data_IF_472444237353
#
_entry.id   IF_472444237353
#
_cell.length_a   1.000
_cell.length_b   1.000
_cell.length_c   1.000
_cell.angle_alpha   90.00
_cell.angle_beta   90.00
_cell.angle_gamma   90.00
#
_symmetry.space_group_name_H-M   'P 1'
#
loop_
_entity.id
_entity.type
_entity.pdbx_description
1 polymer ?
#
# COMPACT_ATOMS: atom_id res chain seq x y z
N UNK A 1 -9.54 -8.19 -13.80
CA UNK A 1 -9.41 -7.31 -15.35
C UNK A 1 -8.18 -6.73 -15.13
N UNK A 2 -6.93 -6.88 -15.53
CA UNK A 2 -6.20 -5.99 -15.77
C UNK A 2 -6.40 -4.88 -16.76
N UNK A 3 -6.76 -3.42 -15.92
CA UNK A 3 -6.63 -1.78 -16.35
C UNK A 3 -5.52 -2.21 -18.13
N UNK A 4 -5.86 -1.12 -18.85
CA UNK A 4 -4.67 -0.50 -19.75
C UNK A 4 -4.48 1.21 -19.84
N UNK A 5 -3.06 1.14 -19.64
CA UNK A 5 -2.94 2.94 -19.85
C UNK A 5 -4.49 3.39 -20.41
N UNK A 6 -4.91 4.53 -20.20
CA UNK A 6 -5.81 5.26 -20.27
C UNK A 6 -7.08 5.29 -19.82
N UNK A 7 -7.15 3.63 -19.36
CA UNK A 7 -8.58 3.33 -18.20
C UNK A 7 -9.37 4.70 -17.23
N UNK A 8 -9.80 4.88 -17.09
CA UNK A 8 -10.18 5.53 -15.72
C UNK A 8 -10.73 4.92 -14.75
N UNK A 9 -10.33 5.36 -13.40
CA UNK A 9 -11.24 4.77 -13.18
C UNK A 9 -11.49 6.17 -11.55
N UNK A 10 -12.55 6.97 -11.53
CA UNK A 10 -12.90 7.56 -11.35
C UNK A 10 -12.26 9.23 -11.80
N UNK A 11 -11.96 10.24 -11.42
CA UNK A 11 -11.01 11.32 -11.90
C UNK A 11 -9.35 10.65 -11.81
N UNK A 12 -9.15 9.35 -11.99
CA UNK A 12 -7.76 8.72 -12.20
C UNK A 12 -7.92 8.10 -13.12
N UNK A 13 -6.87 9.02 -14.09
CA UNK A 13 -6.51 7.58 -15.25
C UNK A 13 -5.02 7.03 -14.99
N UNK A 14 -5.08 5.72 -15.62
CA UNK A 14 -4.02 5.05 -15.87
C UNK A 14 -3.21 5.01 -16.63
N UNK A 15 -1.74 4.96 -16.41
CA UNK A 15 -0.57 5.56 -16.64
C UNK A 15 -0.09 3.80 -17.24
N UNK A 16 0.16 3.16 -16.23
CA UNK A 16 0.74 1.92 -16.56
C UNK A 16 0.81 1.05 -15.10
N UNK A 17 1.07 -0.69 -15.24
CA UNK A 17 1.09 -1.41 -14.31
C UNK A 17 2.61 -1.01 -13.44
N UNK A 18 2.39 -0.77 -12.19
CA UNK A 18 3.65 -1.37 -11.34
C UNK A 18 3.91 -2.08 -10.26
N UNK A 19 3.42 -3.09 -10.30
CA UNK A 19 3.39 -4.72 -9.85
C UNK A 19 1.95 -5.62 -9.66
N UNK A 20 2.14 -6.54 -9.56
CA UNK A 20 1.11 -7.57 -9.60
C UNK A 20 1.26 -8.54 -8.46
N UNK A 21 0.39 -8.66 -7.87
CA UNK A 21 0.44 -9.91 -6.74
C UNK A 21 -0.57 -10.55 -6.20
N UNK A 22 -0.57 -11.62 -5.27
CA UNK A 22 -2.20 -12.24 -4.68
C UNK A 22 -2.65 -11.28 -4.07
N UNK A 23 -1.96 -10.27 -3.91
CA UNK A 23 -3.33 -8.67 -3.17
C UNK A 23 -4.03 -7.81 -3.91
N UNK A 24 -3.50 -8.25 -5.62
CA UNK A 24 -4.24 -7.45 -6.30
C UNK A 24 -3.27 -6.83 -7.22
N UNK A 25 -3.64 -6.02 -7.78
CA UNK A 25 -2.41 -5.15 -9.10
C UNK A 25 -2.83 -4.03 -8.61
N UNK A 26 -1.27 -2.93 -9.17
CA UNK A 26 -0.93 -2.05 -8.35
C UNK A 26 -0.48 -0.92 -9.74
N UNK A 27 -0.98 0.30 -9.91
CA UNK A 27 -1.43 0.71 -11.24
C UNK A 27 -0.41 2.61 -10.90
N UNK A 28 0.07 3.15 -11.34
CA UNK A 28 0.70 4.68 -12.13
C UNK A 28 -0.47 5.17 -12.22
N UNK A 29 -0.99 6.32 -11.88
CA UNK A 29 -2.29 6.74 -12.12
C UNK A 29 -1.77 8.49 -12.37
N UNK A 30 -2.68 9.01 -13.00
CA UNK A 30 -2.51 10.78 -12.53
C UNK A 30 -3.64 10.83 -12.04
N UNK A 31 -3.78 11.68 -11.14
CA UNK A 31 -4.98 12.38 -10.88
C UNK A 31 -5.19 13.76 -11.36
N UNK A 32 -6.42 14.13 -11.93
CA UNK A 32 -6.46 14.93 -12.96
C UNK A 32 -6.91 16.34 -12.47
N UNK A 33 -7.59 16.12 -11.07
CA UNK A 33 -8.43 17.08 -10.24
C UNK A 33 -6.79 17.86 -9.56
N UNK A 34 -6.06 17.29 -9.38
CA UNK A 34 -4.82 17.74 -8.26
C UNK A 34 -3.11 17.79 -9.10
N UNK A 35 -3.19 17.29 -10.14
CA UNK A 35 -2.15 17.46 -11.01
C UNK A 35 -1.06 16.70 -10.77
N UNK A 36 -1.68 15.41 -10.01
CA UNK A 36 -0.27 14.25 -9.62
C UNK A 36 -0.42 13.52 -9.83
N UNK A 37 0.78 12.50 -10.04
CA UNK A 37 0.69 11.30 -10.07
C UNK A 37 0.29 10.48 -8.64
N UNK A 38 -0.08 9.49 -8.86
CA UNK A 38 -0.77 8.41 -7.53
C UNK A 38 -0.15 7.36 -8.28
N UNK A 39 0.12 6.28 -6.86
CA UNK A 39 -0.38 4.86 -6.67
C UNK A 39 -2.11 4.12 -7.07
N UNK A 40 -1.83 3.55 -7.83
CA UNK A 40 -3.84 3.03 -7.18
C UNK A 40 -3.51 1.12 -7.56
N UNK A 41 -4.43 0.97 -6.25
CA UNK A 41 -4.21 -0.32 -5.65
C UNK A 41 -5.41 -0.74 -5.81
N UNK A 42 -5.79 -1.70 -7.09
CA UNK A 42 -6.95 -2.66 -6.91
C UNK A 42 -7.46 -3.86 -6.19
N UNK A 43 -8.50 -3.79 -5.61
CA UNK A 43 -9.09 -5.04 -4.94
C UNK A 43 -8.79 -6.35 -5.77
N UNK A 44 -8.51 -7.35 -5.96
CA UNK A 44 -8.83 -8.36 -6.10
C UNK A 44 -10.34 -8.85 -6.17
N UNK A 45 -11.14 -9.47 -7.36
CA UNK A 45 -12.51 -9.12 -7.65
C UNK A 45 -13.66 -10.03 -6.79
N UNK A 46 -12.41 -11.16 -6.17
CA UNK A 46 -13.10 -12.25 -5.08
C UNK A 46 -13.03 -11.70 -3.70
N UNK A 47 -12.71 -10.12 -3.20
CA UNK A 47 -12.96 -9.51 -2.43
C UNK A 47 -13.67 -8.36 -2.64
N UNK A 48 -13.72 -7.63 -3.55
CA UNK A 48 -14.33 -7.01 -3.68
C UNK A 48 -15.98 -7.03 -4.45
N UNK A 49 -16.42 -8.29 -4.28
CA UNK A 49 -17.71 -8.65 -4.14
C UNK A 49 -18.34 -9.73 -3.20
N UNK A 50 -17.41 -9.62 -2.32
CA UNK A 50 -17.78 -10.21 -0.65
C UNK A 50 -18.08 -8.93 0.22
N UNK A 51 -19.05 -8.98 0.04
CA UNK A 51 -19.58 -7.52 1.31
C UNK A 51 -19.07 -7.43 2.82
N UNK A 52 -18.67 -8.76 3.68
CA UNK A 52 -17.65 -8.45 4.82
C UNK A 52 -16.58 -7.71 4.28
N UNK A 53 -16.19 -8.76 3.41
CA UNK A 53 -13.97 -8.56 2.90
C UNK A 53 -14.39 -6.83 2.82
N UNK A 54 -15.57 -6.60 1.90
CA UNK A 54 -15.46 -4.78 1.27
C UNK A 54 -15.52 -3.59 2.86
N UNK A 55 -16.41 -4.19 3.66
CA UNK A 55 -16.71 -3.50 5.08
C UNK A 55 -15.52 -3.38 5.74
N UNK A 56 -14.83 -4.75 5.60
CA UNK A 56 -13.50 -4.63 6.66
C UNK A 56 -12.23 -3.72 5.81
N UNK A 57 -12.23 -3.64 4.54
CA UNK A 57 -11.70 -2.92 3.71
C UNK A 57 -11.69 -1.34 3.97
N UNK A 58 -12.95 -0.81 3.69
CA UNK A 58 -13.56 0.29 4.18
C UNK A 58 -13.30 0.73 5.83
N UNK A 59 -13.08 -0.18 6.27
CA UNK A 59 -12.99 0.51 8.36
C UNK A 59 -11.53 0.60 8.36
N UNK A 60 -10.91 -0.15 6.89
CA UNK A 60 -9.12 -0.32 8.01
C UNK A 60 -8.32 0.88 6.93
N UNK A 61 -9.04 1.34 5.77
CA UNK A 61 -8.71 2.47 4.71
C UNK A 61 -8.94 3.59 5.80
N UNK A 62 -10.14 4.06 6.52
CA UNK A 62 -10.50 4.90 6.98
C UNK A 62 -9.46 5.10 8.17
N UNK A 63 -8.53 4.32 9.27
CA UNK A 63 -7.83 3.99 9.86
C UNK A 63 -6.22 4.40 9.48
N UNK A 64 -6.14 3.97 8.03
CA UNK A 64 -5.13 3.80 7.51
C UNK A 64 -4.82 5.13 7.21
N UNK A 65 -6.36 6.29 6.38
CA UNK A 65 -6.03 7.25 5.68
C UNK A 65 -6.02 8.43 7.33
N UNK A 66 -6.25 8.22 8.33
CA UNK A 66 -6.15 9.01 9.68
C UNK A 66 -4.24 8.88 10.01
N UNK A 67 -3.59 8.55 9.05
CA UNK A 67 -1.75 8.33 9.83
C UNK A 67 -1.40 9.28 8.64
N UNK A 68 -0.37 10.04 9.66
CA UNK A 68 0.46 11.27 8.66
C UNK A 68 1.67 11.41 9.28
N UNK A 69 2.37 10.83 8.60
CA UNK A 69 3.67 10.28 9.10
C UNK A 69 4.96 10.33 8.41
N UNK A 70 6.35 10.70 7.98
CA UNK A 70 7.14 10.92 6.88
C UNK A 70 7.53 9.30 6.90
N UNK A 71 7.65 8.19 7.53
CA UNK A 71 7.51 7.04 7.49
C UNK A 71 6.31 6.39 6.63
N UNK A 72 5.06 5.99 6.83
CA UNK A 72 4.32 5.99 6.51
C UNK A 72 3.67 6.32 4.81
N UNK A 73 3.27 5.54 3.85
CA UNK A 73 2.74 5.60 2.76
C UNK A 73 1.43 6.23 2.89
N UNK A 74 1.26 7.11 2.23
CA UNK A 74 0.00 8.00 2.51
C UNK A 74 -1.18 7.83 1.67
N UNK A 75 -2.73 6.91 2.57
CA UNK A 75 -3.34 6.57 1.83
C UNK A 75 -4.40 7.79 1.71
N UNK A 76 -4.68 8.39 0.00
CA UNK A 76 -5.25 9.87 -0.19
C UNK A 76 -6.41 9.46 -0.67
N UNK A 77 -7.32 8.40 -0.81
CA UNK A 77 -8.84 8.25 -1.10
C UNK A 77 -8.96 6.76 -1.25
N UNK A 78 -10.19 6.43 -1.65
CA UNK A 78 -10.81 4.73 -1.71
C UNK A 78 -11.35 5.45 -2.81
N UNK A 79 -11.70 4.62 -3.46
CA UNK A 79 -13.30 4.32 -4.83
C UNK A 79 -13.64 3.16 -5.44
N UNK A 80 -14.95 2.98 -5.89
CA UNK A 80 -15.53 2.18 -6.71
C UNK A 80 -16.11 2.24 -8.46
N UNK A 81 -15.61 1.72 -9.37
CA UNK A 81 -16.31 2.37 -10.32
C UNK A 81 -16.49 0.76 -10.83
N UNK A 82 -17.81 0.84 -11.15
CA UNK A 82 -18.67 -0.34 -11.56
C UNK A 82 -18.24 -1.26 -10.87
N UNK A 83 -17.59 -2.98 -10.73
CA UNK A 83 -16.94 -3.63 -9.86
C UNK A 83 -15.68 -4.03 -9.40
N UNK A 84 -15.35 -2.42 -9.95
CA UNK A 84 -13.93 -2.22 -9.67
C UNK A 84 -13.55 -1.57 -8.12
N UNK A 85 -13.03 -1.99 -7.14
CA UNK A 85 -12.72 -1.64 -6.13
C UNK A 85 -11.13 -0.47 -5.68
N UNK A 86 -11.09 0.30 -5.59
CA UNK A 86 -9.51 0.88 -5.40
C UNK A 86 -8.92 1.34 -4.37
N UNK A 87 -7.85 1.55 -4.04
CA UNK A 87 -7.61 2.74 -2.90
C UNK A 87 -6.40 3.53 -3.64
N UNK A 88 -6.05 4.70 -3.65
CA UNK A 88 -5.15 5.58 -4.10
C UNK A 88 -4.03 6.35 -2.73
N UNK A 89 -3.00 6.14 -3.22
CA UNK A 89 -2.00 6.06 -2.14
C UNK A 89 -0.83 6.88 -3.00
N UNK A 90 0.23 7.39 -1.62
CA UNK A 90 1.02 8.17 -2.57
C UNK A 90 1.78 7.19 -3.08
N UNK A 91 2.10 7.85 -4.36
CA UNK A 91 3.22 7.62 -5.60
C UNK A 91 4.95 7.44 -5.04
N UNK A 92 5.16 6.07 -4.41
CA UNK A 92 6.88 6.49 -3.80
C UNK A 92 7.52 6.25 -5.10
N UNK A 93 8.55 6.98 -5.24
CA UNK A 93 9.98 6.65 -6.41
C UNK A 93 11.11 5.97 -5.47
N UNK A 94 11.78 5.48 -5.79
CA UNK A 94 12.78 4.77 -5.12
C UNK A 94 12.70 2.83 -5.26
N UNK A 95 13.34 1.93 -4.63
CA UNK A 95 12.91 0.71 -4.35
C UNK A 95 12.78 -0.08 -3.09
N UNK A 96 12.01 -1.37 -3.27
CA UNK A 96 11.93 -2.01 -2.02
C UNK A 96 12.97 -2.55 -1.33
N UNK A 97 12.76 -2.76 -0.29
CA UNK A 97 14.19 -3.20 0.36
C UNK A 97 14.57 -4.60 0.43
N UNK A 98 13.19 -5.56 -0.12
CA UNK A 98 14.03 -6.48 -0.75
C UNK A 98 14.83 -6.68 -2.05
N UNK A 99 14.62 -5.61 -2.89
CA UNK A 99 15.43 -5.51 -4.32
C UNK A 99 16.67 -4.84 -4.14
N UNK A 100 16.83 -3.69 -3.08
CA UNK A 100 17.47 -3.42 -2.23
C UNK A 100 18.99 -4.10 -1.70
N UNK A 101 18.26 -5.16 -0.90
CA UNK A 101 19.06 -6.62 -0.28
C UNK A 101 19.30 -7.46 -1.68
N UNK A 102 18.45 -7.84 -2.51
CA UNK A 102 19.60 -8.68 -3.90
C UNK A 102 20.53 -8.10 -4.40
N UNK A 103 20.60 -6.40 -3.99
CA UNK A 103 21.86 -5.98 -4.26
C UNK A 103 23.52 -5.90 -3.69
N UNK A 104 23.35 -6.54 -2.44
CA UNK A 104 23.86 -7.29 -1.57
C UNK A 104 24.08 -6.29 0.22
N UNK A 105 24.61 -7.14 0.91
CA UNK A 105 24.13 -7.23 2.27
C UNK A 105 24.40 -5.37 2.47
N UNK A 106 23.43 -4.92 3.46
CA UNK A 106 23.08 -3.57 4.04
C UNK A 106 24.57 -2.95 4.80
N UNK A 107 25.34 -2.05 5.13
CA UNK A 107 25.62 -2.41 6.16
C UNK A 107 25.53 -1.54 7.36
N UNK A 108 26.06 -2.05 8.68
CA UNK A 108 25.35 -1.71 10.16
C UNK A 108 24.62 -0.27 9.99
N UNK A 109 25.40 0.52 9.56
CA UNK A 109 24.55 1.98 10.10
C UNK A 109 23.31 1.96 8.93
N UNK A 110 23.23 1.27 8.41
CA UNK A 110 22.20 1.94 7.20
C UNK A 110 21.25 0.81 7.77
N UNK A 111 21.31 -0.22 8.22
CA UNK A 111 20.36 -1.37 8.95
C UNK A 111 19.75 -0.20 10.03
N UNK A 112 20.77 0.51 10.80
CA UNK A 112 20.23 0.64 11.91
C UNK A 112 19.72 1.93 11.62
N UNK A 113 19.85 2.54 10.58
CA UNK A 113 18.99 4.19 10.45
C UNK A 113 17.51 3.35 9.48
N UNK A 114 17.89 2.18 9.30
CA UNK A 114 16.31 1.71 8.50
C UNK A 114 15.28 1.30 9.54
N UNK A 115 16.22 0.58 10.40
CA UNK A 115 15.47 0.14 11.49
C UNK A 115 15.04 1.37 12.65
N UNK A 116 15.52 2.12 12.70
CA UNK A 116 14.64 3.46 13.52
C UNK A 116 13.67 3.93 12.82
N UNK A 117 13.58 4.23 11.52
CA UNK A 117 12.58 5.09 10.58
C UNK A 117 11.54 3.99 11.10
N UNK A 118 11.38 2.59 10.17
CA UNK A 118 10.51 1.77 10.82
C UNK A 118 9.86 1.86 12.11
N UNK A 119 10.86 1.76 13.32
CA UNK A 119 10.31 1.89 14.59
C UNK A 119 9.59 3.38 14.53
N UNK A 120 9.55 4.06 13.81
CA UNK A 120 8.94 5.68 14.45
C UNK A 120 7.52 5.65 13.20
N UNK A 121 7.81 4.85 12.17
CA UNK A 121 6.24 4.88 11.63
C UNK A 121 5.21 4.12 12.31
N UNK A 122 6.15 2.44 12.93
CA UNK A 122 5.55 1.57 13.33
C UNK A 122 4.28 2.12 14.46
N UNK A 123 5.43 2.90 15.37
CA UNK A 123 4.72 4.17 17.02
C UNK A 123 3.71 4.75 16.78
N UNK A 124 4.12 5.80 15.60
CA UNK A 124 2.55 6.22 14.87
C UNK A 124 1.70 5.91 14.56
N UNK A 125 1.68 4.73 14.09
CA UNK A 125 0.63 3.93 13.61
C UNK A 125 0.11 3.50 14.76
N UNK A 126 0.38 2.40 15.75
CA UNK A 126 0.20 2.05 17.34
C UNK A 126 -0.56 3.32 17.96
N UNK A 127 -0.09 4.53 17.92
CA UNK A 127 -0.35 5.38 18.81
C UNK A 127 -2.07 5.95 18.25
N UNK A 128 -2.15 5.53 16.80
CA UNK A 128 -4.08 5.63 16.47
C UNK A 128 -4.45 4.54 16.37
N UNK A 129 -4.12 3.27 16.81
CA UNK A 129 -4.58 1.76 16.71
C UNK A 129 -4.31 1.28 16.24
N UNK A 130 -3.92 1.56 15.03
CA UNK A 130 -3.18 0.67 13.52
C UNK A 130 -2.36 0.06 13.70
N UNK A 131 -2.43 -1.70 13.62
CA UNK A 131 -1.28 -2.02 13.67
C UNK A 131 -0.95 -2.62 12.13
N UNK A 132 0.12 -2.73 11.66
CA UNK A 132 1.00 -3.47 10.50
C UNK A 132 1.13 -4.61 10.91
N UNK A 133 0.32 -5.69 10.09
CA UNK A 133 0.38 -7.06 10.19
C UNK A 133 1.13 -8.11 9.03
N UNK A 134 1.66 -7.74 8.35
CA UNK A 134 2.26 -7.94 7.35
C UNK A 134 3.71 -7.29 6.98
N UNK A 135 4.56 -7.42 7.92
CA UNK A 135 5.94 -6.88 8.11
C UNK A 135 6.64 -7.70 7.25
N UNK A 136 7.42 -7.50 6.17
CA UNK A 136 7.80 -8.21 5.19
C UNK A 136 9.29 -6.94 4.17
N UNK A 137 10.12 -7.68 3.74
CA UNK A 137 11.25 -6.56 3.10
C UNK A 137 10.37 -6.05 1.86
N UNK A 138 9.23 -6.75 1.48
CA UNK A 138 8.57 -5.76 0.09
C UNK A 138 7.72 -5.02 0.36
N UNK A 139 7.33 -5.09 1.63
CA UNK A 139 6.31 -4.04 2.27
C UNK A 139 7.04 -2.81 2.88
N UNK A 140 8.36 -2.86 2.53
CA UNK A 140 9.00 -1.49 2.99
C UNK A 140 9.69 -0.95 2.08
N UNK A 141 9.71 0.65 1.63
CA UNK A 141 9.94 0.83 0.31
C UNK A 141 11.38 2.30 0.91
N UNK A 142 12.74 1.86 -0.24
CA UNK A 142 13.47 2.60 0.14
C UNK A 142 13.56 4.16 -0.98
N UNK A 143 13.09 5.27 -0.37
CA UNK A 143 12.70 6.34 -1.43
C UNK A 143 14.10 6.50 -1.92
N UNK A 144 14.23 7.14 -3.21
CA UNK A 144 15.45 8.03 -3.63
C UNK A 144 16.57 8.86 -3.09
N UNK A 145 15.41 9.55 -2.05
CA UNK A 145 15.86 11.21 -1.29
C UNK A 145 16.68 10.01 -0.28
N UNK A 146 16.46 8.74 0.08
CA UNK A 146 17.10 8.34 1.25
C UNK A 146 15.64 8.47 2.27
N UNK A 147 14.95 8.40 2.12
CA UNK A 147 13.30 8.23 3.21
C UNK A 147 13.04 6.64 3.15
N UNK A 148 12.74 6.45 3.89
CA UNK A 148 11.88 5.14 4.46
C UNK A 148 10.45 5.04 4.53
N UNK A 149 9.75 4.51 4.22
CA UNK A 149 8.37 4.27 4.43
C UNK A 149 7.84 3.13 4.25
N UNK A 150 6.67 2.80 5.13
CA UNK A 150 6.61 1.69 5.13
C UNK A 150 5.16 1.44 4.51
N UNK A 151 4.96 0.42 3.83
CA UNK A 151 3.89 0.56 2.71
C UNK A 151 2.97 -0.25 3.04
N UNK A 152 1.69 0.15 2.72
CA UNK A 152 0.71 -1.13 3.24
C UNK A 152 0.37 -1.58 4.64
N UNK A 153 -0.43 -0.74 5.15
CA UNK A 153 -0.90 -1.74 6.27
C UNK A 153 -2.26 -2.17 5.75
N UNK A 154 -1.98 -3.51 4.97
CA UNK A 154 -2.93 -4.63 5.34
C UNK A 154 -4.02 -4.33 4.41
N UNK A 155 -3.82 -3.15 4.13
CA UNK A 155 -5.19 -2.72 3.18
C UNK A 155 -5.50 -4.68 2.29
N UNK A 156 -6.81 -5.18 1.92
CA UNK A 156 -6.93 -6.41 1.27
C UNK A 156 -6.56 -7.25 1.80
N UNK A 157 -5.44 -7.22 3.28
CA UNK A 157 -4.84 -9.30 3.60
C UNK A 157 -6.39 -9.52 4.15
N UNK A 158 -6.47 -10.89 3.87
CA UNK A 158 -7.42 -11.81 4.28
C UNK A 158 -7.01 -12.24 5.42
N UNK A 159 -7.23 -12.14 6.97
CA UNK A 159 -6.58 -13.03 7.94
C UNK A 159 -7.03 -14.96 7.66
N UNK A 160 -5.96 -15.30 7.81
CA UNK A 160 -5.71 -16.84 7.32
C UNK A 160 -7.08 -17.33 8.51
N UNK A 161 -8.44 -17.47 7.76
CA UNK A 161 -9.88 -18.24 7.99
C UNK A 161 -8.66 -18.84 9.10
N UNK A 162 -9.32 -18.65 10.59
CA UNK A 162 -9.35 -19.70 11.80
C UNK A 162 -9.33 -20.91 11.30
N UNK A 163 -8.42 -21.15 11.42
CA UNK A 163 -8.21 -23.03 11.57
C UNK A 163 -9.28 -23.44 12.58
N UNK A 164 -10.30 -23.73 12.04
CA UNK A 164 -11.37 -24.43 13.69
C UNK A 164 -10.78 -25.74 13.35
N UNK A 165 -9.49 -25.65 14.29
CA UNK A 165 -8.86 -26.82 15.19
C UNK A 165 -9.99 -26.79 16.19
N UNK A 166 -10.48 -27.62 16.43
CA UNK A 166 -11.11 -28.28 17.49
C UNK A 166 -9.78 -28.91 18.27
#
# INVERSE_FOLDING_TARGET
MTLVPGAKLGPYEILGPLGAGGMGEVYKAKDARLDRSVAIKVLPEHLAKNPDSLARFEREAKAVAALNHPNITGLFDIGREGETVYAVMELLEGESLRSRLMQGPLSPRIVTELGAQMAQGLAAAHDKGVVHRDRKAENLWVTSDGRRKTLDFGLAKQLPTSVSGA
#
